data_IF_541091255248
#
_entry.id   IF_541091255248
#
_cell.length_a   1.000
_cell.length_b   1.000
_cell.length_c   1.000
_cell.angle_alpha   90.00
_cell.angle_beta   90.00
_cell.angle_gamma   90.00
#
_symmetry.space_group_name_H-M   'P 1'
#
loop_
_entity.id
_entity.type
_entity.pdbx_description
1 polymer ?
#
# COMPACT_ATOMS: atom_id res chain seq x y z
N UNK A 1 40.51 19.86 18.06
CA UNK A 1 40.67 20.16 16.73
C UNK A 1 39.92 20.54 15.99
N UNK A 2 39.78 21.55 15.01
CA UNK A 2 38.69 22.08 14.21
C UNK A 2 37.98 21.36 13.36
N UNK A 3 36.59 21.86 12.86
CA UNK A 3 35.67 21.20 12.19
C UNK A 3 36.10 21.63 10.34
N UNK A 4 36.38 20.78 8.99
CA UNK A 4 37.51 21.18 8.08
C UNK A 4 36.17 22.01 7.16
N UNK A 5 36.40 23.75 6.53
CA UNK A 5 35.81 24.22 6.10
C UNK A 5 36.11 23.64 4.25
N UNK A 6 34.93 23.10 3.78
CA UNK A 6 35.35 22.81 2.38
C UNK A 6 35.41 23.83 1.32
N UNK A 7 36.26 23.68 0.95
CA UNK A 7 36.84 24.78 -0.36
C UNK A 7 36.16 25.64 -1.10
N UNK A 8 35.50 26.67 -1.03
CA UNK A 8 34.75 27.57 -2.62
C UNK A 8 35.61 27.72 -3.52
N UNK A 9 35.76 26.46 -4.47
CA UNK A 9 35.98 27.38 -5.79
C UNK A 9 35.85 25.43 -6.57
N UNK A 10 35.39 25.50 -8.15
CA UNK A 10 35.18 26.46 -9.07
C UNK A 10 33.74 25.46 -9.59
N UNK A 11 33.24 27.02 -11.20
CA UNK A 11 32.18 26.44 -11.31
C UNK A 11 32.64 25.38 -12.70
N UNK A 12 32.77 23.81 -12.43
CA UNK A 12 32.90 23.18 -13.59
C UNK A 12 31.49 23.33 -14.43
N UNK A 13 31.81 23.68 -15.64
CA UNK A 13 30.30 23.43 -16.18
C UNK A 13 29.27 22.18 -16.28
N UNK A 14 28.15 23.18 -15.84
CA UNK A 14 26.58 22.32 -15.88
C UNK A 14 26.59 21.70 -17.00
N UNK A 15 26.95 21.09 -17.86
CA UNK A 15 25.95 20.34 -18.96
C UNK A 15 24.52 20.52 -18.55
N UNK A 16 23.56 21.03 -19.00
CA UNK A 16 22.77 21.23 -19.20
C UNK A 16 21.63 20.25 -18.79
N UNK A 17 20.92 19.98 -17.33
CA UNK A 17 20.44 19.14 -16.88
C UNK A 17 19.44 18.11 -17.92
N UNK A 18 19.69 17.38 -18.67
CA UNK A 18 18.55 17.20 -19.59
C UNK A 18 17.46 16.12 -19.31
N UNK A 19 16.45 17.05 -19.16
CA UNK A 19 15.02 16.90 -18.58
C UNK A 19 14.15 15.69 -19.83
N UNK A 20 15.07 14.43 -19.43
CA UNK A 20 13.98 13.37 -19.24
C UNK A 20 12.43 13.33 -19.59
N UNK A 21 11.49 13.42 -20.82
CA UNK A 21 10.44 12.83 -19.97
C UNK A 21 9.90 11.06 -19.81
N UNK A 22 9.45 10.76 -18.99
CA UNK A 22 9.10 9.53 -18.29
C UNK A 22 7.24 9.23 -18.87
N UNK A 23 7.51 8.23 -20.11
CA UNK A 23 6.49 8.00 -20.50
C UNK A 23 5.72 6.74 -19.26
N UNK A 24 4.23 6.35 -19.43
CA UNK A 24 4.01 5.11 -18.74
C UNK A 24 5.02 3.73 -19.11
N UNK A 25 5.10 3.75 -20.45
CA UNK A 25 5.70 2.59 -21.38
C UNK A 25 7.19 2.29 -20.86
N UNK A 26 7.68 3.48 -20.55
CA UNK A 26 9.40 3.40 -19.90
C UNK A 26 9.19 2.53 -18.66
N UNK A 27 7.66 2.75 -17.89
CA UNK A 27 7.93 2.53 -16.75
C UNK A 27 7.42 0.68 -16.73
N UNK A 28 6.48 0.45 -17.09
CA UNK A 28 5.87 -1.08 -17.86
C UNK A 28 7.47 -1.66 -18.23
N UNK A 29 8.30 -1.28 -18.78
CA UNK A 29 9.25 -2.43 -19.76
C UNK A 29 10.24 -2.11 -18.60
N UNK A 30 10.68 -0.96 -17.48
CA UNK A 30 11.61 -0.89 -16.49
C UNK A 30 10.90 -2.60 -15.33
N UNK A 31 9.75 -2.39 -15.11
CA UNK A 31 9.32 -3.52 -14.10
C UNK A 31 9.28 -5.24 -15.32
N UNK A 32 9.00 -5.29 -16.56
CA UNK A 32 9.27 -6.62 -17.18
C UNK A 32 10.56 -7.04 -16.96
N UNK A 33 11.82 -6.29 -17.18
CA UNK A 33 12.76 -6.04 -17.37
C UNK A 33 13.05 -6.57 -15.71
N UNK A 34 13.09 -5.90 -13.92
CA UNK A 34 12.75 -6.22 -13.10
C UNK A 34 12.23 -7.76 -12.93
N UNK A 35 11.23 -7.75 -13.35
CA UNK A 35 10.23 -9.07 -12.86
C UNK A 35 10.02 -10.46 -13.51
N UNK A 36 10.37 -11.28 -13.98
CA UNK A 36 10.09 -12.09 -14.65
C UNK A 36 8.56 -12.47 -14.91
N UNK A 37 7.76 -12.28 -14.36
CA UNK A 37 6.33 -12.33 -14.58
C UNK A 37 5.64 -10.85 -15.40
N UNK A 38 4.77 -11.14 -15.63
CA UNK A 38 3.40 -9.79 -15.96
C UNK A 38 3.41 -8.83 -14.77
N UNK A 39 4.01 -8.68 -14.50
CA UNK A 39 4.02 -7.54 -13.28
C UNK A 39 3.93 -5.94 -14.28
N UNK A 40 2.56 -5.27 -14.11
CA UNK A 40 2.57 -4.28 -14.93
C UNK A 40 2.25 -2.99 -13.75
N UNK A 41 2.36 -2.21 -14.18
CA UNK A 41 2.39 -0.54 -12.85
C UNK A 41 1.17 -0.71 -12.67
N UNK A 42 0.01 -1.57 -12.88
CA UNK A 42 -1.66 -0.87 -12.43
C UNK A 42 -1.29 -2.47 -10.73
N UNK A 43 -0.33 -3.42 -11.19
CA UNK A 43 -0.38 -4.73 -9.57
C UNK A 43 0.14 -3.31 -8.66
N UNK A 44 0.95 -2.73 -8.68
CA UNK A 44 1.37 -1.64 -7.74
C UNK A 44 0.45 -1.04 -6.91
N UNK A 45 -0.38 -0.22 -7.99
CA UNK A 45 -1.93 0.67 -7.93
C UNK A 45 -2.47 -0.17 -6.90
N UNK A 46 -2.88 -1.15 -6.47
CA UNK A 46 -3.65 -2.44 -6.31
C UNK A 46 -3.31 -2.89 -4.97
N UNK A 47 -1.91 -2.52 -4.96
CA UNK A 47 -1.08 -3.55 -3.68
C UNK A 47 -1.16 -3.24 -2.49
N UNK A 48 -0.88 -1.45 -2.25
CA UNK A 48 -0.68 -1.03 -1.07
C UNK A 48 -2.31 -0.65 -0.57
N UNK A 49 -3.13 -0.24 -1.43
CA UNK A 49 -4.66 -0.43 -0.98
C UNK A 49 -5.11 -1.17 -0.64
N UNK A 50 -5.30 -2.51 -0.86
CA UNK A 50 -5.33 -3.80 -0.38
C UNK A 50 -4.71 -3.29 0.90
N UNK A 51 -3.65 -3.83 0.98
CA UNK A 51 -2.84 -4.20 2.35
C UNK A 51 -3.12 -3.13 3.34
N UNK A 52 -3.71 -1.47 3.31
CA UNK A 52 -4.47 -0.72 3.95
C UNK A 52 -5.95 -0.71 4.62
N UNK A 53 -6.47 -1.49 3.24
CA UNK A 53 -7.86 -2.04 3.39
C UNK A 53 -8.10 -3.14 4.52
N UNK A 54 -6.89 -4.54 4.36
CA UNK A 54 -6.78 -5.26 5.39
C UNK A 54 -6.26 -4.67 6.41
N UNK A 55 -5.71 -3.90 6.87
CA UNK A 55 -5.51 -3.27 8.03
C UNK A 55 -6.73 -2.81 8.54
N UNK A 56 -7.36 -1.81 8.16
CA UNK A 56 -8.16 -1.26 8.46
C UNK A 56 -9.37 -2.18 9.11
N UNK A 57 -9.67 -2.67 8.67
CA UNK A 57 -10.86 -4.19 8.65
C UNK A 57 -9.83 -5.03 9.76
N UNK A 58 -8.89 -5.30 9.79
CA UNK A 58 -8.02 -6.00 11.15
C UNK A 58 -8.64 -5.36 12.69
N UNK A 59 -7.97 -3.62 12.70
CA UNK A 59 -8.51 -3.15 13.67
C UNK A 59 -10.25 -3.08 14.33
N UNK A 60 -11.22 -3.54 13.53
CA UNK A 60 -12.08 -3.52 13.71
C UNK A 60 -12.81 -5.01 14.20
N UNK A 61 -12.10 -5.44 15.31
CA UNK A 61 -12.16 -6.42 16.26
C UNK A 61 -13.39 -6.75 16.66
N UNK A 62 -14.29 -5.77 17.09
CA UNK A 62 -15.74 -5.87 17.38
C UNK A 62 -16.68 -5.94 16.46
N UNK A 63 -16.26 -5.87 15.52
CA UNK A 63 -17.78 -6.25 14.48
C UNK A 63 -18.33 -7.64 14.47
N UNK A 64 -18.93 -7.92 14.94
CA UNK A 64 -19.71 -9.50 15.43
C UNK A 64 -20.56 -9.78 15.02
N UNK A 65 -21.30 -8.69 14.16
CA UNK A 65 -22.51 -8.63 13.22
C UNK A 65 -22.30 -8.48 11.79
N UNK A 66 -23.19 -9.22 11.11
CA UNK A 66 -23.21 -8.56 9.32
C UNK A 66 -23.34 -7.42 9.70
N UNK A 67 -24.49 -6.37 9.95
CA UNK A 67 -24.20 -5.19 10.08
C UNK A 67 -23.18 -4.36 10.56
N UNK A 68 -22.75 -4.83 11.59
CA UNK A 68 -21.09 -4.26 12.06
C UNK A 68 -19.81 -4.44 10.94
N UNK A 69 -20.12 -6.05 10.33
CA UNK A 69 -19.19 -5.84 9.23
C UNK A 69 -18.97 -5.04 8.13
N UNK A 70 -20.57 -4.57 7.33
CA UNK A 70 -20.27 -3.54 6.62
C UNK A 70 -20.48 -2.74 6.98
N UNK A 71 -20.16 -2.21 8.30
CA UNK A 71 -19.90 -0.62 8.46
C UNK A 71 -18.13 -0.71 9.00
N UNK A 72 -17.66 -1.42 9.05
CA UNK A 72 -16.05 -1.91 9.00
C UNK A 72 -15.54 -1.39 7.97
N UNK A 73 -16.48 -2.47 6.79
CA UNK A 73 -15.88 -1.91 5.59
C UNK A 73 -16.21 -0.66 5.08
N UNK A 74 -17.28 -0.23 5.15
CA UNK A 74 -17.61 1.13 4.76
C UNK A 74 -16.58 2.35 5.69
N UNK A 75 -15.98 1.64 6.70
CA UNK A 75 -15.01 2.89 7.19
C UNK A 75 -13.65 2.66 6.59
N UNK A 76 -13.04 1.53 6.62
CA UNK A 76 -11.66 1.10 5.86
C UNK A 76 -11.90 1.77 4.42
N UNK A 77 -12.90 1.58 3.62
CA UNK A 77 -12.92 2.10 2.39
C UNK A 77 -12.91 3.57 2.22
N UNK A 78 -13.54 4.48 3.39
CA UNK A 78 -13.41 5.94 3.41
C UNK A 78 -12.03 6.25 3.91
N UNK A 79 -10.88 5.62 4.53
CA UNK A 79 -9.65 5.69 4.95
C UNK A 79 -8.70 5.41 3.64
N UNK A 80 -9.16 4.50 2.96
CA UNK A 80 -8.33 4.22 1.82
C UNK A 80 -8.60 5.17 0.78
N UNK A 81 -9.93 5.37 0.48
CA UNK A 81 -10.34 6.26 -0.20
C UNK A 81 -9.65 8.12 -0.02
N UNK A 82 -9.12 8.41 1.13
CA UNK A 82 -8.84 9.58 1.67
C UNK A 82 -7.61 9.87 1.55
N UNK A 83 -6.72 8.42 1.44
CA UNK A 83 -5.42 8.09 1.15
C UNK A 83 -5.29 8.28 -0.17
N UNK A 84 -6.00 8.15 -1.25
CA UNK A 84 -6.00 7.93 -2.55
C UNK A 84 -6.35 8.99 -3.49
N UNK A 85 -7.15 10.10 -2.98
CA UNK A 85 -7.65 11.23 -3.54
C UNK A 85 -8.59 10.88 -4.14
N UNK A 86 -9.28 9.44 -3.63
CA UNK A 86 -10.77 8.95 -4.44
C UNK A 86 -12.01 9.01 -3.74
N UNK A 87 -13.31 8.52 -4.34
CA UNK A 87 -14.40 8.02 -3.52
C UNK A 87 -14.23 7.03 -3.03
N UNK A 88 -14.87 6.59 -1.77
CA UNK A 88 -14.82 5.30 -1.69
C UNK A 88 -15.65 3.87 -2.18
N UNK A 89 -16.19 4.30 -3.17
CA UNK A 89 -16.99 3.37 -4.34
C UNK A 89 -15.81 2.86 -5.24
N UNK A 90 -14.56 4.06 -5.66
CA UNK A 90 -13.66 3.53 -6.70
C UNK A 90 -12.53 3.08 -6.00
N UNK A 91 -12.03 3.28 -4.61
CA UNK A 91 -11.71 2.73 -3.83
C UNK A 91 -11.53 1.23 -3.85
N UNK A 92 -13.19 1.25 -3.29
CA UNK A 92 -13.05 -0.32 -3.35
C UNK A 92 -13.26 -0.89 -4.67
N UNK A 93 -13.88 -0.49 -5.77
CA UNK A 93 -13.95 -1.43 -6.84
C UNK A 93 -12.77 -1.63 -7.93
N UNK A 94 -11.56 -0.38 -7.78
CA UNK A 94 -10.57 -0.13 -8.68
C UNK A 94 -9.45 -0.32 -7.73
N UNK A 95 -9.60 -0.18 -6.46
CA UNK A 95 -7.88 -0.34 -6.17
C UNK A 95 -7.42 -1.37 -4.73
N UNK A 96 -8.81 -1.99 -4.32
CA UNK A 96 -8.58 -2.91 -3.65
C UNK A 96 -9.30 -4.18 -3.83
N UNK A 97 -8.19 -5.58 -3.56
CA UNK A 97 -8.84 -6.68 -3.93
C UNK A 97 -9.90 -6.95 -2.96
N UNK A 98 -11.06 -7.32 -4.19
CA UNK A 98 -12.42 -7.79 -3.57
C UNK A 98 -12.45 -9.05 -2.25
N UNK A 99 -11.37 -10.21 -2.52
CA UNK A 99 -11.05 -11.12 -1.72
C UNK A 99 -10.97 -10.64 -0.36
N UNK A 100 -10.46 -9.68 0.14
CA UNK A 100 -10.26 -9.18 1.20
C UNK A 100 -11.85 -9.19 1.91
N UNK A 101 -12.59 -8.03 0.83
CA UNK A 101 -13.51 -7.84 1.89
C UNK A 101 -14.25 -8.83 1.60
N UNK A 102 -14.54 -9.60 0.61
CA UNK A 102 -15.58 -10.75 0.92
C UNK A 102 -15.37 -11.73 2.29
N UNK A 103 -14.09 -12.05 1.81
CA UNK A 103 -13.58 -13.33 3.70
C UNK A 103 -14.19 -12.17 4.67
N UNK A 104 -13.47 -10.93 5.09
CA UNK A 104 -13.90 -10.12 6.04
C UNK A 104 -15.48 -10.43 6.39
N UNK A 105 -16.32 -9.86 5.51
CA UNK A 105 -18.17 -10.34 5.34
C UNK A 105 -18.65 -11.78 5.81
N UNK A 106 -17.67 -12.38 5.95
CA UNK A 106 -17.86 -14.27 5.63
C UNK A 106 -17.35 -14.04 7.04
N UNK A 107 -16.66 -13.62 7.30
CA UNK A 107 -16.19 -13.93 9.18
C UNK A 107 -14.78 -14.23 9.36
N UNK A 108 -14.41 -14.52 8.05
CA UNK A 108 -12.59 -15.65 8.24
C UNK A 108 -11.85 -14.94 9.04
N UNK A 109 -11.28 -15.41 9.79
CA UNK A 109 -9.95 -15.70 10.34
C UNK A 109 -9.06 -14.35 10.00
N UNK A 110 -9.25 -13.76 9.29
CA UNK A 110 -7.91 -12.94 8.40
C UNK A 110 -7.66 -12.11 9.01
N UNK A 111 -8.62 -11.44 9.65
CA UNK A 111 -8.94 -10.77 10.87
C UNK A 111 -8.20 -10.47 12.10
N UNK A 112 -8.14 -11.69 12.64
CA UNK A 112 -7.35 -12.69 13.71
C UNK A 112 -6.01 -12.36 13.65
N UNK A 113 -5.35 -13.27 12.54
CA UNK A 113 -3.61 -12.73 12.07
C UNK A 113 -3.04 -11.63 11.95
N UNK A 114 -3.56 -10.61 11.57
CA UNK A 114 -3.39 -9.14 11.18
C UNK A 114 -2.90 -8.29 12.55
N UNK A 115 -3.72 -8.63 13.43
CA UNK A 115 -3.47 -7.54 15.00
C UNK A 115 -2.01 -7.77 15.46
N UNK A 116 -1.43 -9.12 15.20
CA UNK A 116 -0.33 -9.27 15.58
C UNK A 116 1.19 -8.72 15.21
N UNK A 117 0.50 -8.18 14.14
CA UNK A 117 2.00 -7.58 13.43
C UNK A 117 2.62 -6.01 13.04
N UNK A 118 0.79 -5.22 13.79
CA UNK A 118 1.66 -4.06 14.36
C UNK A 118 1.77 -3.64 15.73
N UNK A 119 2.71 -4.52 16.35
CA UNK A 119 2.67 -4.05 17.78
C UNK A 119 4.36 -3.08 17.86
N UNK A 120 5.15 -3.03 16.86
CA UNK A 120 6.57 -2.89 16.83
C UNK A 120 6.48 -1.48 16.18
N UNK A 121 5.39 -0.41 15.55
CA UNK A 121 5.54 0.73 14.79
C UNK A 121 4.90 1.80 15.47
N UNK A 122 6.25 2.74 15.55
CA UNK A 122 5.98 4.14 16.10
C UNK A 122 5.21 5.00 15.10
N UNK A 123 4.20 5.59 15.77
CA UNK A 123 2.92 7.06 15.46
C UNK A 123 3.76 7.60 14.22
N UNK A 124 2.64 7.33 13.00
CA UNK A 124 3.17 8.44 12.27
C UNK A 124 3.87 7.60 10.99
N UNK A 125 4.29 6.40 11.13
CA UNK A 125 4.44 5.18 10.00
C UNK A 125 3.42 4.06 9.45
N UNK A 126 2.70 3.93 8.32
CA UNK A 126 2.28 2.94 7.97
C UNK A 126 2.78 1.92 8.29
N UNK A 127 2.73 0.82 9.21
CA UNK A 127 2.77 -0.46 9.03
C UNK A 127 2.99 -1.40 7.97
N UNK A 128 3.20 -0.82 6.59
CA UNK A 128 3.32 -1.72 5.27
C UNK A 128 4.48 -2.33 5.39
N UNK A 129 5.00 -2.07 5.65
CA UNK A 129 6.76 -3.46 5.58
C UNK A 129 6.68 -4.77 6.59
N UNK A 130 6.55 -5.74 5.90
CA UNK A 130 6.92 -6.69 6.52
C UNK A 130 5.91 -7.61 7.04
N UNK A 131 5.30 -8.07 8.11
CA UNK A 131 4.56 -9.22 8.43
C UNK A 131 2.99 -8.99 8.04
N UNK A 132 2.60 -7.81 7.78
CA UNK A 132 0.93 -7.50 7.17
C UNK A 132 1.76 -7.81 5.72
N UNK A 133 2.40 -7.34 5.01
CA UNK A 133 2.47 -8.01 3.47
C UNK A 133 2.50 -9.64 3.19
N UNK A 134 2.83 -10.04 4.29
CA UNK A 134 2.71 -11.72 3.99
C UNK A 134 1.45 -12.55 4.49
N UNK A 135 0.93 -11.81 5.62
CA UNK A 135 -0.64 -11.97 6.25
C UNK A 135 -1.43 -11.76 4.38
N UNK A 136 -1.16 -10.52 4.04
CA UNK A 136 -2.04 -10.45 2.88
C UNK A 136 -1.75 -11.60 1.81
N UNK A 137 -0.65 -11.62 1.51
CA UNK A 137 -0.38 -12.36 0.64
C UNK A 137 -1.14 -14.55 0.59
N UNK A 138 -0.78 -14.57 1.72
CA UNK A 138 -1.49 -15.95 2.20
C UNK A 138 -2.84 -15.69 2.21
N UNK A 139 -3.64 -14.64 2.30
CA UNK A 139 -5.03 -14.62 2.00
C UNK A 139 -5.46 -14.28 0.76
N UNK A 140 -4.23 -13.90 -0.94
CA UNK A 140 -4.91 -14.12 -2.03
C UNK A 140 -4.02 -15.12 -2.82
N UNK A 141 -3.28 -16.05 -2.03
CA UNK A 141 -2.90 -17.15 -2.58
C UNK A 141 -3.54 -18.40 -2.06
N UNK A 142 -4.28 -18.25 -1.39
CA UNK A 142 -5.62 -18.78 -1.31
C UNK A 142 -6.93 -19.03 -1.32
#
# INVERSE_FOLDING_TARGET
MPIPRWPTRQARSLAPRSRHRIHSDDINNYLKEVFSADVTAKAFRTWHPTVLAAVGLAVSTTARTPTQRRQAVARAMREVSGYLGNTPAVAKSSYVDPRIVDRYLAGDAIVDSLPTLGKDTATGHMATEGPVEKAVIAILDG
#
